data_IF_550803316875
#
_entry.id   IF_550803316875
#
_cell.length_a   1.000
_cell.length_b   1.000
_cell.length_c   1.000
_cell.angle_alpha   90.00
_cell.angle_beta   90.00
_cell.angle_gamma   90.00
#
_symmetry.space_group_name_H-M   'P 1'
#
loop_
_entity.id
_entity.type
_entity.pdbx_description
1 polymer ?
#
# COMPACT_ATOMS: atom_id res chain seq x y z
N UNK A 1 -3.79 -2.94 -12.29
CA UNK A 1 -3.55 -2.26 -11.29
C UNK A 1 -4.92 -2.06 -10.27
N UNK A 2 -5.01 -1.85 -9.59
CA UNK A 2 -6.48 -1.58 -8.65
C UNK A 2 -6.13 -0.36 -8.27
N UNK A 3 -7.49 0.28 -7.58
CA UNK A 3 -6.94 2.00 -7.77
C UNK A 3 -7.94 2.38 -6.14
N UNK A 4 -7.93 2.18 -4.90
CA UNK A 4 -8.63 2.62 -3.80
C UNK A 4 -7.97 4.09 -3.42
N UNK A 5 -9.39 4.68 -3.08
CA UNK A 5 -9.36 5.65 -1.80
C UNK A 5 -9.85 5.43 -1.02
N UNK A 6 -9.05 5.51 0.49
CA UNK A 6 -8.90 5.28 1.77
C UNK A 6 -9.40 3.99 2.03
N UNK A 7 -8.63 3.37 1.69
CA UNK A 7 -8.75 1.42 1.98
C UNK A 7 -8.54 1.00 3.15
N UNK A 8 -9.50 0.15 3.59
CA UNK A 8 -9.29 -0.89 4.43
C UNK A 8 -8.01 -1.80 4.36
N UNK A 9 -7.31 -1.88 5.57
CA UNK A 9 -5.57 -2.88 5.36
C UNK A 9 -6.12 -4.39 5.71
N UNK A 10 -6.24 -5.22 4.99
CA UNK A 10 -6.47 -6.70 5.61
C UNK A 10 -4.99 -7.27 5.49
N UNK A 11 -5.34 -7.89 7.09
CA UNK A 11 -3.68 -8.85 7.18
C UNK A 11 -3.81 -9.76 6.18
N UNK A 12 -2.66 -9.82 5.80
CA UNK A 12 -2.19 -11.12 4.87
C UNK A 12 -2.32 -12.67 5.85
N UNK A 13 -3.70 -12.96 5.84
CA UNK A 13 -4.37 -14.48 6.33
C UNK A 13 -3.10 -15.78 6.15
N UNK A 14 -1.85 -15.80 5.11
CA UNK A 14 -1.04 -16.93 4.45
C UNK A 14 -0.18 -16.70 4.95
N UNK A 15 -0.19 -15.30 5.92
CA UNK A 15 1.88 -15.01 6.73
C UNK A 15 1.63 -15.31 8.21
N UNK A 16 2.81 -15.97 8.32
CA UNK A 16 2.64 -16.42 9.98
C UNK A 16 3.05 -14.83 10.83
N UNK A 17 3.43 -13.83 10.67
CA UNK A 17 3.48 -12.34 11.16
C UNK A 17 2.08 -12.10 11.24
N UNK A 18 1.18 -12.19 10.13
CA UNK A 18 -0.12 -11.41 10.49
C UNK A 18 -0.89 -12.19 11.62
N UNK A 19 -0.57 -13.44 11.75
CA UNK A 19 -1.78 -13.65 12.35
C UNK A 19 -2.21 -13.46 13.23
N UNK A 20 -3.24 -13.54 13.96
CA UNK A 20 -4.21 -13.29 15.07
C UNK A 20 -4.33 -11.38 14.90
N UNK A 21 -3.82 -11.00 13.98
CA UNK A 21 -3.95 -9.81 13.30
C UNK A 21 -5.56 -8.89 12.88
N UNK A 22 -6.40 -7.85 13.48
CA UNK A 22 -7.23 -7.83 12.80
C UNK A 22 -7.37 -6.47 11.30
N UNK A 23 -8.35 -6.80 10.62
CA UNK A 23 -8.56 -5.23 9.55
C UNK A 23 -8.41 -4.23 10.26
N UNK A 24 -7.80 -2.95 9.87
CA UNK A 24 -7.45 -2.11 10.14
C UNK A 24 -8.74 -1.05 9.09
N UNK A 25 -9.42 -0.02 9.55
CA UNK A 25 -10.25 0.81 8.50
C UNK A 25 -9.38 2.20 8.71
N UNK A 26 -10.27 2.85 7.46
CA UNK A 26 -9.14 3.73 7.24
C UNK A 26 -9.21 4.70 8.20
N UNK A 27 -7.95 5.28 7.92
CA UNK A 27 -7.32 6.52 8.51
C UNK A 27 -6.03 6.97 9.61
N UNK A 28 -6.10 7.57 10.14
CA UNK A 28 -4.36 8.07 10.37
C UNK A 28 -3.27 6.41 10.66
N UNK A 29 -4.17 5.46 11.58
CA UNK A 29 -3.20 4.47 11.79
C UNK A 29 -3.26 3.35 10.75
N UNK A 30 -3.92 3.56 9.24
CA UNK A 30 -3.84 2.94 8.27
C UNK A 30 -2.61 2.71 7.81
N UNK A 31 -1.99 1.00 8.01
CA UNK A 31 -0.83 0.90 7.34
C UNK A 31 -0.63 1.56 5.74
N UNK A 32 -2.07 1.54 5.21
CA UNK A 32 -1.51 1.81 3.29
C UNK A 32 -1.66 2.98 3.35
N UNK A 33 -2.60 3.81 4.56
CA UNK A 33 -2.61 5.70 4.02
C UNK A 33 -3.79 5.67 3.70
N UNK A 34 -3.54 6.57 2.78
CA UNK A 34 -5.05 7.19 1.76
C UNK A 34 -5.37 6.62 0.75
N UNK A 35 -4.64 5.93 -0.05
CA UNK A 35 -4.85 5.83 -1.27
C UNK A 35 -3.95 4.38 -1.72
N UNK A 36 -4.36 3.29 -2.47
CA UNK A 36 -3.83 1.93 -2.65
C UNK A 36 -3.74 2.16 -4.31
N UNK A 37 -2.50 1.65 -4.55
CA UNK A 37 -2.22 1.10 -6.21
C UNK A 37 -1.46 0.01 -5.92
N UNK A 38 -2.72 -1.27 -6.22
CA UNK A 38 -2.38 -2.84 -6.23
C UNK A 38 -1.71 -2.96 -7.80
N UNK A 39 -0.73 -3.88 -7.61
CA UNK A 39 -0.27 -4.18 -8.50
C UNK A 39 -0.67 -5.56 -9.35
N UNK A 40 -0.54 -6.05 -10.57
CA UNK A 40 -0.59 -7.64 -11.13
C UNK A 40 -0.40 -8.40 -10.38
N UNK A 41 1.04 -8.48 -9.20
CA UNK A 41 1.82 -8.97 -9.33
C UNK A 41 0.58 -9.31 -7.68
N UNK A 42 0.57 -10.26 -7.00
CA UNK A 42 -0.50 -10.62 -6.18
C UNK A 42 0.79 -10.31 -4.25
N UNK A 43 -0.34 -9.29 -3.98
CA UNK A 43 -0.14 -8.82 -2.64
C UNK A 43 1.18 -7.89 -2.65
N UNK A 44 1.31 -6.98 -3.81
CA UNK A 44 2.17 -6.00 -4.07
C UNK A 44 1.53 -5.10 -4.90
N UNK A 45 1.79 -3.50 -3.95
CA UNK A 45 0.78 -2.50 -4.17
C UNK A 45 1.80 -1.19 -4.09
N UNK A 46 1.30 -0.42 -4.41
CA UNK A 46 1.70 1.16 -3.87
C UNK A 46 0.93 1.74 -3.62
N UNK A 47 1.27 2.34 -1.97
CA UNK A 47 0.05 3.08 -0.80
C UNK A 47 1.42 4.35 -0.40
N UNK A 48 0.52 5.01 0.34
CA UNK A 48 0.96 5.66 1.39
C UNK A 48 1.46 5.19 2.48
N UNK A 49 2.22 5.58 3.39
CA UNK A 49 2.35 5.02 4.47
C UNK A 49 2.34 6.22 6.16
N UNK A 50 1.35 5.27 7.59
CA UNK A 50 1.66 6.05 8.79
C UNK A 50 2.71 6.01 9.14
N UNK A 51 4.26 5.52 8.85
CA UNK A 51 5.28 5.83 9.42
C UNK A 51 6.29 6.14 7.73
N UNK A 52 6.25 7.55 7.98
CA UNK A 52 6.95 7.79 6.71
C UNK A 52 8.59 7.77 7.04
N UNK A 53 9.23 7.60 7.99
CA UNK A 53 10.32 6.94 8.42
C UNK A 53 10.88 6.36 8.05
N UNK A 54 10.07 5.04 7.61
CA UNK A 54 10.58 4.00 7.09
C UNK A 54 10.40 4.10 5.31
N UNK A 55 10.78 4.29 5.15
CA UNK A 55 9.92 4.66 3.61
C UNK A 55 11.87 4.76 3.37
N UNK A 56 11.97 3.91 2.24
CA UNK A 56 13.24 3.67 1.42
C UNK A 56 13.92 2.85 2.32
N UNK A 57 13.60 1.86 3.07
CA UNK A 57 13.56 0.58 4.26
C UNK A 57 12.44 -0.64 3.94
N UNK A 58 13.81 -1.69 3.74
CA UNK A 58 12.67 -2.96 3.30
C UNK A 58 12.27 -3.62 4.73
N UNK A 59 10.64 -2.80 5.25
CA UNK A 59 10.21 -3.02 6.21
C UNK A 59 8.95 -3.40 5.80
N UNK A 60 8.62 -3.47 4.52
CA UNK A 60 7.53 -3.71 3.68
C UNK A 60 7.79 -5.09 3.39
N UNK A 61 6.41 -5.66 2.84
CA UNK A 61 6.04 -7.24 2.85
C UNK A 61 5.66 -7.71 1.20
N UNK A 62 6.75 -6.36 0.66
CA UNK A 62 6.64 -6.80 -1.00
C UNK A 62 5.87 -5.44 -0.89
N UNK A 63 5.26 -4.54 -0.58
CA UNK A 63 4.88 -3.23 -0.88
C UNK A 63 5.44 -1.91 -1.38
N UNK A 64 5.35 -1.40 -2.02
CA UNK A 64 6.07 0.30 -1.93
C UNK A 64 5.86 1.17 -1.52
N UNK A 65 6.29 1.63 -0.61
CA UNK A 65 5.84 2.89 0.42
C UNK A 65 6.25 4.47 0.32
N UNK A 66 5.14 5.24 -0.22
CA UNK A 66 5.33 6.57 -0.40
C UNK A 66 5.02 7.44 0.88
N UNK A 67 5.04 8.39 1.24
CA UNK A 67 4.36 9.65 1.67
C UNK A 67 3.29 9.80 1.11
N UNK A 68 2.42 9.94 2.22
CA UNK A 68 0.93 10.15 1.79
C UNK A 68 0.52 11.15 1.01
N UNK A 69 1.23 12.79 0.86
CA UNK A 69 1.07 13.48 -0.16
C UNK A 69 1.37 12.67 -1.41
N UNK A 70 2.88 12.16 -1.66
CA UNK A 70 3.26 11.55 -2.70
C UNK A 70 2.37 10.83 -3.48
N UNK A 71 1.82 9.21 -2.96
CA UNK A 71 1.14 8.44 -3.19
C UNK A 71 -0.37 8.78 -3.76
N UNK A 72 -0.81 10.07 -3.17
CA UNK A 72 -2.17 10.87 -3.68
C UNK A 72 -1.33 11.92 -5.01
N UNK A 73 -0.64 11.93 -5.15
CA UNK A 73 -0.49 12.57 -6.29
C UNK A 73 0.28 11.88 -7.37
N UNK A 74 0.35 10.56 -7.19
CA UNK A 74 0.67 9.66 -7.86
C UNK A 74 -0.38 8.88 -8.46
N UNK A 75 -1.71 8.89 -7.75
CA UNK A 75 -2.82 8.16 -8.20
C UNK A 75 -3.78 9.06 -8.50
N UNK A 76 -3.56 10.05 -9.15
CA UNK A 76 -4.25 11.18 -9.55
C UNK A 76 -3.57 10.57 -11.29
N UNK A 77 -2.82 10.52 -11.30
CA UNK A 77 -1.70 10.45 -12.47
C UNK A 77 -1.69 9.40 -13.32
N UNK A 78 -1.89 8.00 -12.76
CA UNK A 78 -1.48 6.50 -12.76
C UNK A 78 -2.99 5.90 -13.40
N UNK A 79 -2.87 4.98 -14.41
CA UNK A 79 -4.61 4.94 -14.61
C UNK A 79 -4.67 3.27 -14.20
N UNK A 80 -5.93 2.21 -14.03
CA UNK A 80 -5.57 0.51 -14.13
C UNK A 80 -5.51 0.62 -15.82
N UNK A 81 -4.42 -0.22 -15.98
CA UNK A 81 -3.96 -0.58 -16.96
C UNK A 81 -2.49 -0.35 -17.17
N UNK A 82 -2.03 1.02 -16.24
CA UNK A 82 -0.56 1.52 -16.35
C UNK A 82 0.34 0.36 -16.03
N UNK A 83 1.67 0.68 -16.58
CA UNK A 83 2.69 -0.59 -16.77
C UNK A 83 3.97 0.19 -15.46
N UNK A 84 3.77 -0.84 -14.82
CA UNK A 84 4.80 -0.31 -13.85
C UNK A 84 6.09 -1.42 -14.00
N UNK A 85 7.47 -0.76 -13.70
CA UNK A 85 8.88 -1.96 -14.07
C UNK A 85 9.57 -1.20 -12.49
N UNK A 86 9.54 -2.67 -11.73
CA UNK A 86 10.57 -2.63 -10.07
C UNK A 86 11.55 -3.25 -11.03
N UNK A 87 12.90 -2.58 -10.81
CA UNK A 87 13.59 -2.66 -11.04
C UNK A 87 14.97 -3.55 -9.80
#
# INVERSE_FOLDING_TARGET
MVKWVNPTWYPPTQDAWAKGLKPVPPGPNNPLGTRWMGLSAPGVGIHGTDEPASIGYSASHGCIRMQVPDAEWLFERVRVGTIVFIV
#
